data_IF_697341869888
#
_entry.id   IF_697341869888
#
_cell.length_a   1.000
_cell.length_b   1.000
_cell.length_c   1.000
_cell.angle_alpha   90.00
_cell.angle_beta   90.00
_cell.angle_gamma   90.00
#
_symmetry.space_group_name_H-M   'P 1'
#
loop_
_entity.id
_entity.type
_entity.pdbx_description
1 polymer ?
#
# COMPACT_ATOMS: atom_id res chain seq x y z
N UNK A 1 28.48 -7.35 -51.86
CA UNK A 1 28.10 -8.51 -51.14
C UNK A 1 28.00 -8.34 -49.88
N UNK A 2 28.82 -8.03 -48.89
CA UNK A 2 28.75 -7.62 -47.40
C UNK A 2 28.22 -6.57 -46.98
N UNK A 3 28.27 -5.74 -47.84
CA UNK A 3 27.70 -4.43 -47.07
C UNK A 3 25.82 -4.57 -47.54
N UNK A 4 25.84 -5.11 -48.75
CA UNK A 4 24.13 -5.30 -48.93
C UNK A 4 23.46 -5.78 -47.66
N UNK A 5 23.69 -6.98 -47.30
CA UNK A 5 23.69 -7.64 -45.92
C UNK A 5 23.46 -7.29 -44.62
N UNK A 6 24.41 -5.98 -44.24
CA UNK A 6 24.34 -5.60 -43.22
C UNK A 6 23.42 -4.34 -43.79
N UNK A 7 22.86 -3.45 -44.77
CA UNK A 7 22.18 -2.79 -44.91
C UNK A 7 20.72 -3.37 -44.62
N UNK A 8 20.50 -4.52 -45.22
CA UNK A 8 19.19 -5.53 -44.96
C UNK A 8 18.81 -5.91 -43.22
N UNK A 9 20.02 -6.25 -42.96
CA UNK A 9 19.61 -6.42 -41.50
C UNK A 9 20.05 -5.66 -40.66
N UNK A 10 20.05 -3.73 -41.07
CA UNK A 10 19.52 -2.49 -40.11
C UNK A 10 18.44 -2.36 -40.40
N UNK A 11 18.03 -2.30 -41.62
CA UNK A 11 16.18 -2.14 -42.26
C UNK A 11 15.41 -2.99 -41.56
N UNK A 12 15.92 -4.12 -41.19
CA UNK A 12 15.15 -5.32 -41.04
C UNK A 12 14.99 -4.86 -39.14
N UNK A 13 15.98 -4.30 -38.86
CA UNK A 13 15.91 -3.92 -37.27
C UNK A 13 15.55 -2.76 -37.16
N UNK A 14 15.34 -1.97 -37.78
CA UNK A 14 14.72 -0.34 -38.15
C UNK A 14 12.71 -0.64 -37.96
N UNK A 15 12.60 -1.82 -38.90
CA UNK A 15 10.95 -2.03 -39.21
C UNK A 15 10.74 -3.06 -37.78
N UNK A 16 11.34 -3.65 -37.09
CA UNK A 16 10.98 -4.40 -36.17
C UNK A 16 11.11 -3.64 -34.80
N UNK A 17 11.38 -2.47 -35.09
CA UNK A 17 10.92 -1.39 -33.91
C UNK A 17 10.09 -0.63 -34.23
N UNK A 18 9.26 -0.65 -35.32
CA UNK A 18 8.48 0.27 -35.63
C UNK A 18 6.96 -0.90 -35.46
N UNK A 19 7.41 -1.98 -35.07
CA UNK A 19 5.93 -2.95 -34.91
C UNK A 19 6.17 -2.59 -33.52
N UNK A 20 6.41 -2.30 -32.57
CA UNK A 20 6.29 -2.65 -31.08
C UNK A 20 5.58 -1.07 -31.02
N UNK A 21 5.08 -0.42 -31.76
CA UNK A 21 4.12 0.73 -31.47
C UNK A 21 2.32 -0.21 -31.34
N UNK A 22 1.93 -1.26 -30.59
CA UNK A 22 1.07 -1.22 -30.33
C UNK A 22 0.25 0.16 -29.95
N UNK A 23 -0.89 0.75 -29.90
CA UNK A 23 -1.29 1.62 -29.65
C UNK A 23 -1.99 1.42 -28.02
N UNK A 24 -1.88 0.75 -27.37
CA UNK A 24 -1.87 0.80 -25.82
C UNK A 24 -1.48 2.22 -24.82
N UNK A 25 -2.32 2.68 -24.59
CA UNK A 25 -2.19 3.71 -23.85
C UNK A 25 -1.41 3.73 -22.65
N UNK A 26 -0.26 4.62 -22.48
CA UNK A 26 0.61 4.51 -21.04
C UNK A 26 -0.61 4.64 -19.90
N UNK A 27 0.02 4.27 -19.09
CA UNK A 27 -0.82 4.10 -17.61
C UNK A 27 -0.72 5.78 -17.02
N UNK A 28 0.14 6.31 -17.61
CA UNK A 28 0.16 8.05 -17.40
C UNK A 28 -1.04 8.23 -18.10
N UNK A 29 -1.12 8.04 -19.62
CA UNK A 29 -2.17 9.04 -20.29
C UNK A 29 -3.87 8.33 -19.68
N UNK A 30 -3.59 7.23 -19.73
CA UNK A 30 -4.89 6.57 -19.18
C UNK A 30 -5.64 7.44 -17.52
N UNK A 31 -4.17 7.49 -16.88
CA UNK A 31 -4.66 8.21 -15.74
C UNK A 31 -4.82 9.70 -15.90
N UNK A 32 -4.45 10.18 -16.64
CA UNK A 32 -4.35 11.90 -16.75
C UNK A 32 -6.27 11.59 -17.72
N UNK A 33 -6.51 10.96 -18.58
CA UNK A 33 -7.68 10.81 -18.96
C UNK A 33 -8.49 10.42 -18.11
N UNK A 34 -8.72 9.25 -17.33
CA UNK A 34 -9.39 9.22 -16.12
C UNK A 34 -9.62 10.91 -14.90
N UNK A 35 -8.31 11.22 -15.38
CA UNK A 35 -8.72 12.70 -14.42
C UNK A 35 -9.37 13.72 -14.83
N UNK A 36 -9.60 13.64 -16.39
CA UNK A 36 -10.15 14.86 -17.52
C UNK A 36 -11.63 14.23 -17.29
N UNK A 37 -12.40 12.68 -16.82
CA UNK A 37 -13.09 12.33 -16.75
C UNK A 37 -14.05 12.77 -15.25
N UNK A 38 -13.10 12.62 -13.86
CA UNK A 38 -13.21 13.29 -13.15
C UNK A 38 -13.73 15.10 -13.19
N UNK A 39 -13.01 16.12 -13.68
CA UNK A 39 -13.25 17.14 -14.01
C UNK A 39 -15.00 17.01 -14.58
N UNK A 40 -15.29 16.26 -15.68
CA UNK A 40 -16.51 16.46 -16.21
C UNK A 40 -17.47 15.65 -15.21
N UNK A 41 -17.29 14.95 -14.03
CA UNK A 41 -18.65 14.42 -13.48
C UNK A 41 -18.60 12.95 -14.24
N UNK A 42 -17.54 12.87 -15.01
CA UNK A 42 -18.04 11.20 -15.56
C UNK A 42 -17.57 10.35 -14.78
N UNK A 43 -18.10 10.18 -13.05
CA UNK A 43 -17.51 8.93 -12.18
C UNK A 43 -17.26 7.61 -12.70
N UNK A 44 -18.25 6.91 -13.52
CA UNK A 44 -18.26 5.71 -13.55
C UNK A 44 -17.21 5.42 -14.80
N UNK A 45 -16.82 6.02 -16.02
CA UNK A 45 -15.84 6.25 -17.23
C UNK A 45 -14.40 6.03 -16.36
N UNK A 46 -14.45 7.33 -15.40
CA UNK A 46 -12.98 7.47 -14.76
C UNK A 46 -12.68 6.61 -13.57
N UNK A 47 -13.85 6.01 -13.28
CA UNK A 47 -13.34 4.42 -12.14
C UNK A 47 -13.16 3.00 -13.30
N UNK A 48 -14.10 3.07 -14.64
CA UNK A 48 -13.37 1.83 -15.88
C UNK A 48 -11.64 2.46 -15.62
N UNK A 49 -11.27 3.69 -16.31
CA UNK A 49 -9.94 3.47 -16.83
C UNK A 49 -8.83 3.78 -15.65
N UNK A 50 -9.08 4.11 -13.94
CA UNK A 50 -8.15 3.79 -12.92
C UNK A 50 -8.18 2.41 -12.67
N UNK A 51 -9.39 1.62 -12.77
CA UNK A 51 -9.44 -0.29 -12.38
C UNK A 51 -8.67 -0.93 -13.55
N UNK A 52 -8.23 -0.15 -14.96
CA UNK A 52 -7.53 -0.89 -16.11
C UNK A 52 -5.71 -0.73 -15.78
N UNK A 53 -5.60 0.15 -14.79
CA UNK A 53 -4.29 0.68 -14.72
C UNK A 53 -3.72 -0.29 -13.47
N UNK A 54 -5.01 -0.52 -12.81
CA UNK A 54 -5.07 -1.46 -11.47
C UNK A 54 -4.67 -2.84 -11.47
N UNK A 55 -5.48 -3.13 -12.79
CA UNK A 55 -5.68 -4.55 -13.13
C UNK A 55 -4.45 -5.09 -13.96
N UNK A 56 -3.68 -3.98 -14.60
CA UNK A 56 -2.62 -4.27 -14.78
C UNK A 56 -1.54 -4.52 -13.97
N UNK A 57 -1.30 -4.44 -12.97
CA UNK A 57 -0.85 -4.02 -11.98
C UNK A 57 0.05 -2.98 -11.64
N UNK A 58 0.10 -1.84 -12.08
CA UNK A 58 0.21 -0.49 -12.10
C UNK A 58 -0.51 0.48 -10.80
N UNK A 59 0.80 -0.25 -9.50
CA UNK A 59 -0.10 0.38 -8.74
C UNK A 59 0.50 1.50 -7.99
N UNK A 60 0.11 3.08 -8.08
CA UNK A 60 0.03 4.22 -7.66
C UNK A 60 -0.58 4.51 -6.90
N UNK A 61 0.11 5.56 -5.46
CA UNK A 61 -1.03 6.06 -4.57
C UNK A 61 -2.02 7.08 -4.81
N UNK A 62 -1.52 7.63 -6.09
CA UNK A 62 -2.46 8.90 -6.86
C UNK A 62 -3.52 8.12 -7.57
N UNK A 63 -3.28 6.91 -8.04
CA UNK A 63 -4.28 6.11 -8.75
C UNK A 63 -5.63 5.62 -7.65
N UNK A 64 -5.44 5.03 -6.19
CA UNK A 64 -5.87 4.84 -5.34
C UNK A 64 -6.48 6.05 -4.52
N UNK A 65 -6.00 6.90 -4.78
CA UNK A 65 -6.33 8.37 -4.27
C UNK A 65 -8.15 8.74 -5.08
N UNK A 66 -7.26 8.61 -6.62
CA UNK A 66 -8.30 9.26 -7.45
C UNK A 66 -9.78 8.27 -7.89
N UNK A 67 -9.96 6.98 -7.01
CA UNK A 67 -10.17 6.12 -6.57
C UNK A 67 -11.45 6.75 -6.07
N UNK A 68 -10.47 6.71 -4.65
CA UNK A 68 -11.34 7.26 -3.73
C UNK A 68 -12.37 8.59 -3.62
N UNK A 69 -11.69 9.39 -4.68
CA UNK A 69 -12.46 10.94 -4.70
C UNK A 69 -13.68 10.38 -5.87
N UNK A 70 -13.19 9.88 -6.80
CA UNK A 70 -14.86 9.52 -7.74
C UNK A 70 -15.41 8.19 -6.82
N UNK A 71 -15.13 7.46 -5.95
CA UNK A 71 -16.26 6.83 -5.39
C UNK A 71 -16.81 8.07 -3.97
N UNK A 72 -15.89 8.71 -3.89
CA UNK A 72 -16.57 10.07 -2.63
C UNK A 72 -18.12 10.99 -3.24
N UNK A 73 -17.60 11.29 -4.47
CA UNK A 73 -18.34 11.88 -5.88
C UNK A 73 -19.64 11.30 -5.83
N UNK A 74 -19.25 9.80 -6.24
CA UNK A 74 -20.80 8.97 -6.57
C UNK A 74 -21.43 8.92 -4.96
N UNK A 75 -21.07 9.42 -4.22
CA UNK A 75 -21.46 9.09 -2.63
C UNK A 75 -21.47 7.49 -1.95
N UNK A 76 -20.33 6.59 -3.03
CA UNK A 76 -20.18 5.41 -2.47
C UNK A 76 -19.17 5.31 -1.32
N UNK A 77 -19.56 5.76 -0.20
CA UNK A 77 -18.79 5.88 0.94
C UNK A 77 -17.99 5.44 1.47
N UNK A 78 -18.27 3.73 1.21
CA UNK A 78 -17.25 2.65 1.48
C UNK A 78 -16.10 2.36 0.80
N UNK A 79 -16.10 2.09 -0.39
CA UNK A 79 -15.12 2.26 -1.65
C UNK A 79 -14.61 3.37 -1.56
N UNK A 80 -14.71 4.67 -1.02
CA UNK A 80 -14.10 5.91 -0.71
C UNK A 80 -13.21 5.86 0.02
N UNK A 81 -13.55 5.36 1.05
CA UNK A 81 -12.42 5.35 2.33
C UNK A 81 -11.65 4.26 2.16
N UNK A 82 -12.08 2.83 1.24
CA UNK A 82 -11.25 1.52 0.93
C UNK A 82 -10.31 2.11 -0.17
N UNK A 83 -10.33 3.22 -1.18
CA UNK A 83 -9.63 4.04 -2.22
C UNK A 83 -8.36 4.88 -1.06
N UNK A 84 -8.46 5.26 -0.43
CA UNK A 84 -7.80 5.92 0.54
C UNK A 84 -6.84 5.64 1.38
N UNK A 85 -7.55 4.33 1.64
CA UNK A 85 -6.94 3.04 2.62
C UNK A 85 -5.50 2.59 1.78
N UNK A 86 -6.09 2.03 0.54
CA UNK A 86 -5.22 1.71 -0.51
C UNK A 86 -4.14 2.65 -1.04
N UNK A 87 -4.10 3.84 -1.14
CA UNK A 87 -3.55 5.05 -1.33
C UNK A 87 -2.27 5.01 -0.33
N UNK A 88 -2.80 5.09 1.20
CA UNK A 88 -1.63 5.47 2.40
C UNK A 88 -1.25 4.10 2.50
N UNK A 89 -1.58 3.23 2.36
CA UNK A 89 -0.91 1.61 2.30
C UNK A 89 0.45 1.60 1.68
N UNK A 90 0.44 2.32 0.14
CA UNK A 90 1.24 2.04 -0.79
C UNK A 90 1.94 3.68 -0.33
N UNK A 91 1.78 5.02 0.12
CA UNK A 91 2.20 6.13 0.30
C UNK A 91 1.49 5.95 1.95
N UNK A 92 2.71 6.03 2.97
CA UNK A 92 1.82 6.34 4.26
C UNK A 92 1.98 8.38 4.33
N UNK A 93 2.47 8.74 4.23
CA UNK A 93 3.10 10.16 3.96
C UNK A 93 1.48 11.17 2.84
N UNK A 94 1.63 10.14 2.37
CA UNK A 94 0.06 11.10 1.26
C UNK A 94 -0.93 11.81 2.14
N UNK A 95 -1.01 13.31 2.18
CA UNK A 95 -0.93 14.42 3.00
C UNK A 95 -2.86 13.92 2.56
N UNK A 96 -2.97 14.36 1.77
CA UNK A 96 -4.10 14.73 0.68
C UNK A 96 -5.20 13.37 1.29
N UNK A 97 -4.50 12.10 1.03
CA UNK A 97 -5.68 10.81 1.42
C UNK A 97 -5.93 11.16 2.70
N UNK A 98 -4.85 11.28 3.38
CA UNK A 98 -4.97 10.83 5.03
C UNK A 98 -6.19 12.43 5.59
N UNK A 99 -5.98 13.59 5.21
CA UNK A 99 -6.89 14.85 5.09
C UNK A 99 -8.63 13.68 4.80
N UNK A 100 -8.23 13.29 3.33
CA UNK A 100 -9.49 12.96 3.18
C UNK A 100 -9.93 11.92 4.14
N UNK A 101 -9.56 10.54 4.38
CA UNK A 101 -10.00 9.81 5.02
C UNK A 101 -10.46 10.14 6.66
N UNK A 102 -9.24 11.00 6.97
CA UNK A 102 -9.88 11.70 8.36
C UNK A 102 -10.92 12.18 8.53
N UNK A 103 -11.53 13.13 7.89
CA UNK A 103 -12.82 13.71 7.11
C UNK A 103 -13.60 12.65 7.46
N UNK A 104 -13.74 11.18 6.91
CA UNK A 104 -14.52 10.57 6.44
C UNK A 104 -14.83 9.41 7.66
N UNK A 105 -13.16 9.58 8.74
CA UNK A 105 -13.12 8.53 9.58
C UNK A 105 -14.43 9.45 11.23
N UNK A 106 -14.13 10.94 11.13
CA UNK A 106 -14.93 11.86 11.75
C UNK A 106 -16.81 11.41 11.90
N UNK A 107 -16.94 11.54 10.33
CA UNK A 107 -18.45 11.60 9.96
C UNK A 107 -18.96 10.32 10.30
N UNK A 108 -18.36 9.36 9.92
CA UNK A 108 -18.69 8.14 9.67
C UNK A 108 -18.54 6.61 11.06
N UNK A 109 -17.62 7.68 11.73
CA UNK A 109 -16.69 6.22 13.22
C UNK A 109 -16.36 5.41 13.17
N UNK A 110 -15.72 4.76 11.98
CA UNK A 110 -15.14 4.03 11.52
C UNK A 110 -14.09 3.33 12.75
N UNK A 111 -13.63 2.63 12.88
CA UNK A 111 -12.79 1.79 13.94
C UNK A 111 -11.60 1.02 13.08
N UNK A 112 -10.20 1.39 14.21
CA UNK A 112 -9.35 0.73 13.17
C UNK A 112 -8.59 -0.39 14.31
N UNK A 113 -8.10 -0.71 13.96
CA UNK A 113 -7.14 -1.77 14.92
C UNK A 113 -5.47 -0.88 15.58
N UNK A 114 -5.88 -0.71 16.47
CA UNK A 114 -4.92 0.05 17.82
C UNK A 114 -3.63 0.22 16.81
N UNK A 115 -2.47 1.02 16.60
CA UNK A 115 -1.39 0.53 16.05
C UNK A 115 -0.95 1.81 17.48
N UNK A 116 0.58 1.00 17.70
CA UNK A 116 1.16 1.67 18.82
C UNK A 116 1.73 3.37 18.59
N UNK A 117 1.94 3.65 19.32
CA UNK A 117 2.72 5.20 18.94
C UNK A 117 3.87 5.34 18.14
N UNK A 118 4.44 4.22 18.92
CA UNK A 118 5.80 3.84 17.88
C UNK A 118 5.67 3.78 16.71
N UNK A 119 5.03 2.86 16.21
CA UNK A 119 4.67 2.43 15.33
C UNK A 119 3.47 3.25 13.91
N UNK A 120 3.09 3.89 14.65
CA UNK A 120 2.57 5.39 13.64
C UNK A 120 3.70 6.45 13.46
N UNK A 121 4.92 6.62 14.49
CA UNK A 121 5.65 7.64 13.79
C UNK A 121 6.65 6.85 12.97
N UNK A 122 6.69 5.47 13.30
CA UNK A 122 7.83 4.65 12.23
C UNK A 122 7.21 4.81 10.67
N UNK A 123 6.24 4.23 10.49
CA UNK A 123 5.60 4.69 9.15
C UNK A 123 5.54 6.04 8.52
N UNK A 124 5.75 6.73 9.45
CA UNK A 124 5.73 8.38 8.42
C UNK A 124 7.65 8.18 7.74
N UNK A 125 8.04 7.70 8.38
CA UNK A 125 9.72 7.52 8.05
C UNK A 125 9.82 7.10 6.34
N UNK A 126 10.25 7.99 5.51
CA UNK A 126 9.90 7.20 3.71
C UNK A 126 11.06 5.72 4.05
N UNK A 127 11.31 5.09 3.26
CA UNK A 127 11.44 3.81 2.67
C UNK A 127 13.39 3.94 3.10
N UNK A 128 13.06 5.37 1.72
CA UNK A 128 14.77 5.65 1.34
C UNK A 128 16.06 6.23 2.51
N UNK A 129 15.10 6.62 3.36
CA UNK A 129 15.84 7.36 4.57
C UNK A 129 16.34 5.74 5.38
N UNK A 130 15.75 5.07 5.74
CA UNK A 130 15.87 3.68 6.61
C UNK A 130 17.22 3.29 5.57
N UNK A 131 16.94 2.77 4.39
CA UNK A 131 18.16 2.40 3.54
C UNK A 131 19.44 3.24 3.58
N UNK A 132 19.01 4.21 3.45
CA UNK A 132 20.87 5.14 3.58
C UNK A 132 21.27 5.12 4.49
N UNK A 133 20.25 4.98 6.16
CA UNK A 133 20.97 4.37 7.29
C UNK A 133 21.44 3.75 7.04
N UNK A 134 20.77 2.79 7.28
CA UNK A 134 21.61 0.91 7.13
C UNK A 134 22.85 1.37 6.17
N UNK A 135 22.85 1.69 5.07
CA UNK A 135 24.05 2.17 4.07
C UNK A 135 25.42 2.53 4.77
N UNK A 136 24.92 4.02 5.61
CA UNK A 136 25.87 4.67 6.02
C UNK A 136 26.82 3.98 7.20
N UNK A 137 25.77 2.93 8.25
CA UNK A 137 25.86 2.69 9.50
C UNK A 137 27.25 1.66 9.09
N UNK A 138 27.15 0.74 7.86
CA UNK A 138 27.96 -0.23 7.38
C UNK A 138 29.47 0.80 7.18
N UNK A 139 29.37 1.34 6.72
CA UNK A 139 30.64 2.69 6.45
C UNK A 139 31.27 3.16 7.55
N UNK A 140 30.41 3.51 8.66
CA UNK A 140 31.05 4.08 10.11
C UNK A 140 31.80 2.94 10.37
N UNK A 141 30.69 1.30 10.40
CA UNK A 141 31.85 0.13 11.26
C UNK A 141 32.77 -0.03 10.31
N UNK A 142 33.19 0.03 8.81
CA UNK A 142 34.06 -0.08 7.90
C UNK A 142 35.24 0.73 8.29
N UNK A 143 34.82 2.26 8.66
CA UNK A 143 35.90 2.83 9.00
C UNK A 143 36.25 2.63 10.36
N UNK A 144 36.03 2.64 11.24
CA UNK A 144 36.18 2.21 12.49
C UNK A 144 37.38 1.04 12.58
N UNK A 145 36.74 0.12 11.81
CA UNK A 145 38.01 -1.22 11.51
C UNK A 145 39.30 -0.90 10.69
N UNK A 146 38.74 0.01 9.63
CA UNK A 146 40.15 0.64 9.16
C UNK A 146 40.94 1.30 9.69
N UNK A 147 40.64 2.21 10.34
CA UNK A 147 41.19 3.16 11.85
C UNK A 147 42.23 2.57 12.35
N UNK A 148 41.12 1.31 13.06
CA UNK A 148 42.08 0.25 14.24
C UNK A 148 43.56 -0.60 13.52
N UNK A 149 43.33 -0.53 12.35
CA UNK A 149 43.92 -1.42 11.51
C UNK A 149 45.80 -0.51 11.45
N UNK A 150 45.24 0.39 10.51
CA UNK A 150 46.56 1.91 10.80
C UNK A 150 46.89 2.51 12.24
N UNK A 151 45.82 2.69 12.73
CA UNK A 151 46.43 3.10 13.71
C UNK A 151 46.64 2.15 15.60
N UNK A 152 47.55 1.36 16.14
CA UNK A 152 47.62 0.51 16.49
C UNK A 152 47.59 1.34 17.88
N UNK A 153 47.98 3.08 18.04
CA UNK A 153 47.52 3.39 19.58
C UNK A 153 46.55 4.09 19.58
N UNK A 154 45.28 3.85 18.61
CA UNK A 154 44.19 4.46 18.46
C UNK A 154 43.11 3.07 18.54
N UNK A 155 43.25 2.17 19.11
CA UNK A 155 42.54 0.80 19.11
C UNK A 155 41.23 1.22 20.00
N UNK A 156 41.02 2.14 21.06
CA UNK A 156 40.14 1.77 22.36
C UNK A 156 38.92 3.29 21.40
N UNK A 157 39.39 4.42 20.16
CA UNK A 157 38.83 4.90 19.66
C UNK A 157 38.26 4.51 18.39
N UNK A 158 38.46 3.39 17.60
CA UNK A 158 38.33 2.57 16.63
C UNK A 158 37.32 1.43 16.97
N UNK A 159 37.11 1.25 18.01
CA UNK A 159 36.54 0.19 18.59
C UNK A 159 34.97 1.12 19.25
N UNK A 160 34.80 2.47 19.41
CA UNK A 160 34.09 3.18 20.15
C UNK A 160 33.42 3.55 18.53
N UNK A 161 34.20 4.23 17.56
CA UNK A 161 33.19 4.08 16.12
C UNK A 161 32.59 2.99 15.78
N UNK A 162 33.23 1.85 15.46
CA UNK A 162 32.83 0.46 15.41
C UNK A 162 31.37 0.13 16.15
N UNK A 163 31.52 0.40 17.38
CA UNK A 163 30.11 0.01 18.27
C UNK A 163 29.36 1.12 18.05
N UNK A 164 29.33 2.33 17.56
CA UNK A 164 28.69 3.21 16.95
C UNK A 164 27.91 2.90 15.92
N UNK A 165 28.56 2.71 14.66
CA UNK A 165 28.39 2.19 13.42
C UNK A 165 26.95 0.98 13.67
N UNK A 166 27.82 -0.41 14.90
CA UNK A 166 26.71 -1.22 14.67
C UNK A 166 25.22 -1.02 15.57
N UNK A 167 25.53 -0.32 16.62
CA UNK A 167 23.85 0.71 17.04
C UNK A 167 23.22 1.13 16.53
N UNK A 168 23.75 1.93 15.39
CA UNK A 168 22.81 2.71 13.98
C UNK A 168 22.27 1.92 13.56
N UNK A 169 23.35 0.75 12.87
CA UNK A 169 22.55 -0.59 11.95
C UNK A 169 21.65 -1.72 12.59
N UNK A 170 21.49 -2.07 14.30
CA UNK A 170 21.03 -2.44 14.88
C UNK A 170 19.34 -1.78 14.59
N UNK A 171 19.82 -0.06 15.24
CA UNK A 171 18.25 0.58 14.84
C UNK A 171 17.36 0.75 13.97
N UNK A 172 18.63 0.89 12.75
CA UNK A 172 17.97 1.06 11.51
C UNK A 172 17.43 -0.47 10.82
N UNK A 173 18.17 -1.43 11.11
CA UNK A 173 17.43 -2.98 11.01
C UNK A 173 15.92 -3.06 11.45
N UNK A 174 16.01 -3.07 12.80
CA UNK A 174 14.82 -2.72 13.86
C UNK A 174 13.51 -1.93 13.18
N UNK A 175 14.24 -0.46 12.72
CA UNK A 175 12.85 0.16 12.04
C UNK A 175 12.55 -0.42 10.71
N UNK A 176 13.30 -0.91 9.78
CA UNK A 176 12.85 -1.94 8.76
C UNK A 176 11.63 -3.18 8.86
N UNK A 177 12.09 -4.10 9.73
CA UNK A 177 11.30 -5.02 10.49
C UNK A 177 10.19 -4.15 10.67
N UNK A 178 10.26 -3.72 11.74
CA UNK A 178 9.05 -2.96 12.22
C UNK A 178 8.21 -2.33 10.59
N UNK A 179 8.41 -2.03 10.12
CA UNK A 179 7.98 -1.36 9.31
C UNK A 179 7.04 -2.00 8.23
N UNK A 180 7.92 -3.18 8.29
CA UNK A 180 7.17 -4.20 7.69
C UNK A 180 5.99 -4.79 8.13
N UNK A 181 6.10 -5.28 9.56
CA UNK A 181 4.90 -5.59 9.88
C UNK A 181 3.58 -4.65 9.64
N UNK A 182 3.49 -3.72 9.48
CA UNK A 182 2.25 -2.57 8.99
C UNK A 182 1.83 -2.86 7.33
N UNK A 183 2.65 -3.44 6.64
CA UNK A 183 1.72 -3.61 5.34
C UNK A 183 1.01 -4.75 6.12
N UNK A 184 -0.51 -4.56 5.49
CA UNK A 184 -1.73 -4.92 5.60
C UNK A 184 -1.60 -6.41 5.82
N UNK A 185 -2.26 -6.94 6.86
CA UNK A 185 -1.86 -8.24 6.93
C UNK A 185 -3.13 -9.14 5.71
N UNK A 186 -2.75 -10.17 5.06
CA UNK A 186 -3.09 -10.45 3.85
C UNK A 186 -4.97 -10.95 3.91
N UNK A 187 -5.16 -11.05 5.71
CA UNK A 187 -6.71 -11.30 5.65
C UNK A 187 -7.44 -10.21 6.08
N UNK A 188 -6.91 -8.99 6.20
CA UNK A 188 -7.23 -7.20 6.21
C UNK A 188 -8.56 -7.43 5.47
N UNK A 189 -9.95 -7.16 5.84
CA UNK A 189 -11.06 -6.14 4.74
C UNK A 189 -11.25 -5.31 5.59
N UNK A 190 -12.06 -4.23 4.80
CA UNK A 190 -13.06 -2.95 5.20
C UNK A 190 -14.11 -3.38 5.17
N UNK A 191 -14.99 -2.33 5.99
CA UNK A 191 -16.55 -2.38 5.59
C UNK A 191 -16.65 -1.91 4.88
N UNK A 192 -16.95 -2.13 3.59
CA UNK A 192 -17.69 -1.16 2.58
C UNK A 192 -19.44 -1.06 2.20
N UNK A 193 -20.12 -2.20 3.20
CA UNK A 193 -21.56 -1.92 2.75
C UNK A 193 -22.00 -1.01 3.79
N UNK A 194 -22.95 -0.20 3.80
CA UNK A 194 -23.77 0.15 5.14
C UNK A 194 -24.54 -0.94 5.91
N UNK A 195 -25.33 -0.29 7.33
CA UNK A 195 -25.73 -1.20 7.75
C UNK A 195 -25.50 -2.66 8.09
N UNK A 196 -23.86 -2.66 8.14
CA UNK A 196 -22.86 -4.04 7.88
C UNK A 196 -23.49 -4.37 9.48
N UNK A 197 -23.63 -5.61 9.91
CA UNK A 197 -24.45 -6.33 11.57
C UNK A 197 -23.43 -7.32 11.59
N UNK A 198 -22.60 -7.50 12.21
CA UNK A 198 -22.01 -8.73 13.40
C UNK A 198 -22.95 -9.45 13.98
N UNK A 199 -23.01 -11.23 13.52
CA UNK A 199 -24.02 -11.72 13.86
C UNK A 199 -23.30 -13.20 14.78
N UNK A 200 -23.93 -13.73 15.40
CA UNK A 200 -23.87 -14.88 16.23
C UNK A 200 -23.65 -16.42 15.16
N UNK A 201 -23.91 -16.84 14.57
CA UNK A 201 -23.86 -17.66 13.23
C UNK A 201 -24.16 -17.36 12.07
N UNK A 202 -23.74 -18.16 11.25
CA UNK A 202 -23.41 -17.40 9.58
C UNK A 202 -25.05 -17.74 9.20
N UNK A 203 -26.43 -17.59 9.57
CA UNK A 203 -27.75 -17.13 9.07
C UNK A 203 -27.90 -16.16 9.44
N UNK A 204 -29.01 -15.78 8.48
CA UNK A 204 -29.86 -14.31 8.74
C UNK A 204 -31.08 -14.40 10.16
N UNK A 205 -31.42 -15.69 10.42
CA UNK A 205 -32.14 -15.42 11.91
C UNK A 205 -31.11 -15.11 13.10
N UNK A 206 -29.93 -15.58 12.88
CA UNK A 206 -29.07 -15.35 13.85
C UNK A 206 -29.18 -13.93 14.76
N UNK A 207 -28.99 -14.23 16.11
CA UNK A 207 -28.98 -12.85 16.61
C UNK A 207 -27.72 -11.76 16.21
N UNK A 208 -28.04 -10.55 16.27
CA UNK A 208 -27.17 -9.30 16.02
C UNK A 208 -26.19 -8.92 17.15
N UNK A 209 -24.80 -9.30 17.15
CA UNK A 209 -23.71 -9.11 18.29
C UNK A 209 -23.91 -7.34 18.45
N UNK A 210 -23.47 -7.28 17.25
CA UNK A 210 -23.21 -5.59 17.18
C UNK A 210 -23.32 -4.95 15.34
N UNK A 211 -23.23 -3.87 15.31
CA UNK A 211 -23.49 -2.83 14.07
C UNK A 211 -22.46 -2.61 13.75
N UNK A 212 -21.60 -2.69 12.79
CA UNK A 212 -20.33 -2.47 12.53
C UNK A 212 -20.00 -1.23 11.37
N UNK A 213 -19.97 -0.27 11.90
CA UNK A 213 -19.34 1.15 10.88
C UNK A 213 -18.33 0.83 9.66
N UNK A 214 -19.58 2.00 8.80
CA UNK A 214 -18.85 1.95 7.64
C UNK A 214 -17.37 2.19 6.85
N UNK A 215 -16.48 1.37 6.81
CA UNK A 215 -14.87 1.81 6.80
C UNK A 215 -14.05 1.24 7.75
N UNK A 216 -14.55 0.76 8.84
CA UNK A 216 -14.00 0.39 10.09
C UNK A 216 -12.99 -1.09 9.50
N UNK A 217 -11.88 -1.51 9.58
CA UNK A 217 -10.94 -2.42 9.48
C UNK A 217 -11.11 -3.76 10.26
N UNK A 218 -11.37 -4.74 9.59
CA UNK A 218 -11.49 -6.20 10.21
C UNK A 218 -10.60 -7.08 9.53
N UNK A 219 -10.27 -8.54 10.47
CA UNK A 219 -9.48 -9.46 10.03
C UNK A 219 -10.26 -10.20 9.79
N UNK A 220 -10.35 -11.57 8.47
CA UNK A 220 -11.09 -12.27 8.56
C UNK A 220 -10.31 -13.65 8.70
N UNK A 221 -10.84 -14.27 9.59
CA UNK A 221 -10.17 -15.62 10.17
C UNK A 221 -10.95 -16.95 9.62
N UNK A 222 -11.92 -17.21 9.00
CA UNK A 222 -12.58 -18.10 8.47
C UNK A 222 -13.77 -17.66 7.37
N UNK A 223 -13.95 -18.39 6.18
CA UNK A 223 -14.92 -18.40 5.35
C UNK A 223 -16.03 -19.05 5.15
N UNK A 224 -17.22 -19.17 4.94
CA UNK A 224 -17.99 -20.16 4.91
C UNK A 224 -19.13 -19.83 4.21
N UNK A 225 -18.94 -20.28 2.81
CA UNK A 225 -20.49 -19.90 1.76
C UNK A 225 -20.17 -18.37 1.64
N UNK A 226 -21.78 -17.82 2.04
CA UNK A 226 -21.60 -16.10 2.00
C UNK A 226 -21.42 -15.74 3.30
N UNK A 227 -20.78 -16.04 4.47
CA UNK A 227 -20.19 -15.40 5.61
C UNK A 227 -18.29 -15.93 5.58
N UNK A 228 -18.53 -14.49 6.60
CA UNK A 228 -16.92 -14.31 6.94
C UNK A 228 -17.16 -14.34 8.29
N UNK A 229 -16.22 -15.35 9.18
CA UNK A 229 -16.01 -15.59 10.54
C UNK A 229 -14.70 -14.20 10.77
N UNK A 230 -15.33 -13.21 11.79
CA UNK A 230 -13.96 -12.42 11.18
C UNK A 230 -13.92 -11.84 12.77
N UNK A 231 -12.66 -10.97 13.28
CA UNK A 231 -12.31 -10.34 14.17
C UNK A 231 -12.29 -8.78 13.56
N UNK A 232 -12.97 -7.82 14.52
CA UNK A 232 -13.13 -6.44 14.95
C UNK A 232 -12.42 -6.03 15.70
N UNK A 233 -11.73 -4.72 16.07
CA UNK A 233 -11.20 -4.05 16.84
C UNK A 233 -11.85 -4.37 18.36
N UNK A 234 -11.37 -4.25 19.33
CA UNK A 234 -11.55 -4.07 20.99
C UNK A 234 -11.97 -6.19 20.48
N UNK A 235 -11.19 -6.80 20.44
CA UNK A 235 -11.91 -8.79 20.19
C UNK A 235 -12.91 -8.87 20.01
N UNK A 236 -13.85 -8.29 18.86
CA UNK A 236 -15.37 -8.77 18.74
C UNK A 236 -15.09 -9.69 17.87
N UNK A 237 -15.75 -10.34 18.33
CA UNK A 237 -15.60 -11.88 16.58
C UNK A 237 -17.33 -12.29 17.05
N UNK A 238 -17.46 -12.59 15.19
CA UNK A 238 -18.70 -13.27 15.00
C UNK A 238 -18.60 -12.97 13.36
N UNK A 239 -20.22 -13.18 12.45
CA UNK A 239 -20.49 -13.64 11.42
C UNK A 239 -20.67 -12.50 10.70
N UNK A 240 -20.07 -12.27 9.14
CA UNK A 240 -20.48 -11.40 8.76
C UNK A 240 -21.13 -11.42 7.04
N UNK A 241 -21.78 -11.08 6.57
CA UNK A 241 -21.93 -10.88 4.58
C UNK A 241 -20.62 -10.69 4.21
N UNK A 242 -19.99 -11.98 3.51
CA UNK A 242 -18.94 -11.44 2.40
C UNK A 242 -18.97 -10.25 1.89
N UNK A 243 -20.43 -10.30 0.95
CA UNK A 243 -20.65 -8.79 0.28
C UNK A 243 -20.40 -7.24 0.56
N UNK A 244 -20.10 -7.61 2.33
CA UNK A 244 -20.51 -6.50 3.43
C UNK A 244 -19.24 -6.11 3.51
N UNK A 245 -18.14 -7.03 3.16
CA UNK A 245 -16.39 -6.77 3.35
C UNK A 245 -15.94 -6.64 1.76
N UNK A 246 -14.57 -5.70 1.87
CA UNK A 246 -13.48 -5.72 0.41
C UNK A 246 -12.30 -6.27 1.20
N UNK A 247 -11.56 -6.84 0.84
CA UNK A 247 -10.53 -6.80 1.08
C UNK A 247 -9.70 -5.54 0.87
N UNK A 248 -8.56 -5.07 2.09
CA UNK A 248 -8.04 -4.46 1.64
C UNK A 248 -6.74 -4.09 0.71
N UNK A 249 -6.11 -5.66 0.35
CA UNK A 249 -5.24 -5.49 -0.68
C UNK A 249 -5.15 -6.93 -1.17
N UNK A 250 -6.10 -7.01 -2.42
CA UNK A 250 -6.48 -7.91 -3.21
C UNK A 250 -5.33 -8.78 -3.83
N UNK A 251 -4.46 -7.73 -4.59
CA UNK A 251 -3.38 -7.71 -5.12
C UNK A 251 -2.24 -8.59 -4.57
N UNK A 252 -1.02 -9.31 -5.75
CA UNK A 252 0.11 -9.63 -4.89
C UNK A 252 1.09 -8.72 -4.30
N UNK A 253 1.37 -8.77 -2.79
CA UNK A 253 2.78 -7.99 -2.19
C UNK A 253 3.51 -7.74 -3.21
N UNK A 254 4.07 -8.82 -4.13
CA UNK A 254 5.60 -8.67 -4.64
C UNK A 254 5.56 -7.89 -5.58
N UNK A 255 4.50 -7.50 -6.20
CA UNK A 255 4.24 -6.10 -7.05
C UNK A 255 4.33 -4.85 -6.79
N UNK A 256 4.72 -4.76 -5.61
CA UNK A 256 4.69 -3.18 -4.78
C UNK A 256 5.75 -2.58 -4.85
N UNK A 257 6.90 -3.21 -4.91
CA UNK A 257 8.62 -3.67 -4.62
C UNK A 257 9.19 -2.87 -6.29
#
# INVERSE_FOLDING_TARGET
MRSFIYIFFFSLFIIGIQLISADDLTPEEVFTQASKEIDKNNYDKALSLLNSIVTENHFAPEVFFQIGNANYRKNNIGESILGYKRALLLKPSFKEAGQNLSILKQSNEFVDFEKSRLQTLLCKIPLSYISLFLSLSLWVIGLGVFYGIINKRGKQRSIIISLLGALLFIISLFTSIQRDNFKATPNTHVITSINSTLKSSPTDTASNVIQLNLGSNIRVISARNNWAYIEAPNDLRGWIRNKAITKLWPYNYELIN
#
